data_IF_026805333068
#
_entry.id   IF_026805333068
#
_cell.length_a   1.000
_cell.length_b   1.000
_cell.length_c   1.000
_cell.angle_alpha   90.00
_cell.angle_beta   90.00
_cell.angle_gamma   90.00
#
_symmetry.space_group_name_H-M   'P 1'
#
loop_
_entity.id
_entity.type
_entity.pdbx_description
1 polymer ?
#
# COMPACT_ATOMS: atom_id res chain seq x y z
N UNK A 1 -24.04 -4.70 -1.14
CA UNK A 1 -23.17 -3.68 -0.61
C UNK A 1 -22.50 -2.85 -1.36
N UNK A 2 -22.63 -1.50 -2.37
CA UNK A 2 -21.93 -0.86 -3.70
C UNK A 2 -20.71 -0.59 -2.82
N UNK A 3 -19.38 -1.14 -2.73
CA UNK A 3 -17.97 -1.00 -1.97
C UNK A 3 -17.59 0.27 -2.65
N UNK A 4 -17.16 1.70 -1.76
CA UNK A 4 -16.85 2.77 -1.81
C UNK A 4 -15.89 2.66 -2.65
N UNK A 5 -14.84 2.08 -3.32
CA UNK A 5 -14.14 1.73 -4.20
C UNK A 5 -14.37 1.54 -5.25
N UNK A 6 -15.78 1.37 -5.74
CA UNK A 6 -16.69 1.42 -7.02
C UNK A 6 -16.40 2.60 -7.60
N UNK A 7 -16.18 3.50 -7.15
CA UNK A 7 -16.22 5.18 -7.70
C UNK A 7 -14.76 5.71 -8.46
N UNK A 8 -14.14 4.44 -7.93
CA UNK A 8 -12.10 4.38 -8.67
C UNK A 8 -12.62 4.19 -10.02
N UNK A 9 -12.01 4.66 -11.25
CA UNK A 9 -11.29 3.87 -12.31
C UNK A 9 -10.82 2.53 -11.78
N UNK A 10 -11.64 1.55 -12.71
CA UNK A 10 -11.05 -0.01 -12.27
C UNK A 10 -9.80 -0.04 -12.41
N UNK A 11 -9.16 -0.51 -11.39
CA UNK A 11 -7.43 -1.18 -11.42
C UNK A 11 -7.09 0.02 -10.60
N UNK A 12 -7.41 1.23 -10.04
CA UNK A 12 -7.19 2.05 -9.25
C UNK A 12 -7.35 1.42 -7.44
N UNK A 13 -6.75 1.67 -7.09
CA UNK A 13 -6.86 0.98 -5.55
C UNK A 13 -6.43 1.78 -4.40
N UNK A 14 -7.85 1.73 -3.88
CA UNK A 14 -7.50 3.03 -3.09
C UNK A 14 -6.41 3.07 -2.09
N UNK A 15 -5.73 4.52 -1.60
CA UNK A 15 -4.91 4.27 -0.52
C UNK A 15 -4.67 3.78 0.49
N UNK A 16 -5.70 4.17 1.49
CA UNK A 16 -6.08 3.73 2.36
C UNK A 16 -7.06 2.77 2.22
N UNK A 17 -7.03 1.96 3.50
CA UNK A 17 -7.97 0.24 3.47
C UNK A 17 -8.17 0.44 4.82
N UNK A 18 -9.61 -0.46 4.32
CA UNK A 18 -10.16 -0.93 5.78
C UNK A 18 -9.50 -2.26 6.21
N UNK A 19 -10.29 -2.70 7.36
CA UNK A 19 -9.89 -3.70 7.94
C UNK A 19 -10.15 -5.36 6.85
N UNK A 20 -11.18 -5.20 6.14
CA UNK A 20 -11.32 -6.51 4.90
C UNK A 20 -10.60 -6.19 4.14
N UNK A 21 -10.50 -5.15 3.56
CA UNK A 21 -9.46 -4.65 2.60
C UNK A 21 -7.61 -5.12 2.50
N UNK A 22 -7.62 -4.58 3.86
CA UNK A 22 -6.33 -4.80 4.19
C UNK A 22 -5.90 -6.16 4.26
N UNK A 23 -6.68 -7.01 5.01
CA UNK A 23 -6.67 -8.69 5.29
C UNK A 23 -6.49 -9.39 3.97
N UNK A 24 -7.31 -8.44 3.12
CA UNK A 24 -7.31 -9.15 1.11
C UNK A 24 -6.19 -9.28 0.74
N UNK A 25 -5.85 -8.05 0.69
CA UNK A 25 -4.05 -7.52 0.48
C UNK A 25 -3.60 -8.47 0.94
N UNK A 26 -3.15 -8.38 2.15
CA UNK A 26 -2.31 -9.93 2.31
C UNK A 26 -2.68 -11.36 1.98
N UNK A 27 -3.64 -11.34 1.68
CA UNK A 27 -4.49 -13.15 1.13
C UNK A 27 -4.52 -13.83 2.72
N UNK A 28 -5.04 -13.16 3.52
CA UNK A 28 -5.33 -13.46 4.77
C UNK A 28 -6.86 -13.52 5.40
N UNK A 29 -7.20 -14.02 6.31
CA UNK A 29 -8.50 -13.62 7.26
C UNK A 29 -7.85 -12.39 7.92
N UNK A 30 -9.25 -11.70 7.97
CA UNK A 30 -9.27 -10.67 8.86
C UNK A 30 -9.10 -10.35 10.19
N UNK A 31 -9.30 -12.20 10.85
CA UNK A 31 -8.74 -12.63 12.23
C UNK A 31 -7.50 -12.85 12.41
N UNK A 32 -6.91 -13.62 11.34
CA UNK A 32 -5.25 -13.50 11.06
C UNK A 32 -4.81 -12.06 11.04
N UNK A 33 -5.45 -11.15 10.19
CA UNK A 33 -4.40 -10.02 9.81
C UNK A 33 -5.02 -9.68 11.17
N UNK A 34 -5.30 -9.23 12.04
CA UNK A 34 -6.30 -8.54 13.30
C UNK A 34 -4.80 -9.37 14.85
N UNK A 35 -4.36 -10.45 14.60
CA UNK A 35 -3.40 -11.12 15.07
C UNK A 35 -2.04 -10.60 14.55
N UNK A 36 -1.53 -10.38 13.31
CA UNK A 36 -0.49 -9.44 12.62
C UNK A 36 -0.52 -8.41 13.21
N UNK A 37 -1.32 -7.79 13.31
CA UNK A 37 -0.90 -6.43 13.50
C UNK A 37 -1.01 -6.35 15.59
N UNK A 38 -1.92 -7.63 16.37
CA UNK A 38 -1.42 -7.47 17.80
C UNK A 38 -0.06 -7.72 17.71
N UNK A 39 0.56 -8.75 16.93
CA UNK A 39 2.04 -9.20 16.82
C UNK A 39 3.12 -8.33 16.72
N UNK A 40 2.75 -7.30 16.18
CA UNK A 40 3.71 -5.66 15.51
C UNK A 40 4.03 -6.19 14.20
N UNK A 41 3.38 -7.43 13.36
CA UNK A 41 4.32 -7.85 12.17
C UNK A 41 3.86 -6.80 10.68
N UNK A 42 2.39 -6.46 11.13
CA UNK A 42 1.91 -5.22 10.19
C UNK A 42 1.32 -3.77 10.85
N UNK A 43 1.55 -3.09 10.40
CA UNK A 43 1.26 -1.38 10.78
C UNK A 43 0.01 -1.41 12.03
N UNK A 44 0.12 -1.02 12.68
CA UNK A 44 -1.58 -0.55 13.30
C UNK A 44 -1.87 0.66 12.87
N UNK A 45 -3.44 0.39 12.77
CA UNK A 45 -4.21 1.49 11.63
C UNK A 45 -4.62 2.92 12.69
N UNK A 46 -4.16 3.82 11.72
CA UNK A 46 -4.47 4.93 11.43
C UNK A 46 -5.76 5.29 12.38
N UNK A 47 -6.26 6.16 13.37
CA UNK A 47 -7.50 6.40 12.87
C UNK A 47 -7.97 7.67 12.26
N UNK A 48 -9.36 7.55 11.63
CA UNK A 48 -9.23 8.80 11.35
C UNK A 48 -11.08 9.25 11.62
N UNK A 49 -11.02 10.07 12.20
CA UNK A 49 -12.60 10.37 13.51
C UNK A 49 -12.94 9.60 14.18
N UNK A 50 -13.44 8.41 13.38
CA UNK A 50 -14.35 7.32 13.77
C UNK A 50 -13.75 5.83 13.14
N UNK A 51 -12.81 6.13 12.25
CA UNK A 51 -12.70 4.72 11.53
C UNK A 51 -11.38 4.91 11.29
N UNK A 52 -10.88 3.19 11.78
CA UNK A 52 -9.42 2.46 11.43
C UNK A 52 -9.14 2.76 9.95
N UNK A 53 -8.24 2.91 9.37
CA UNK A 53 -7.61 2.92 8.15
C UNK A 53 -5.63 2.51 8.15
N UNK A 54 -5.89 2.06 7.42
CA UNK A 54 -4.37 1.15 6.97
C UNK A 54 -4.02 2.35 5.34
N UNK A 55 -2.64 2.64 5.62
CA UNK A 55 -1.63 3.33 4.58
C UNK A 55 -1.28 2.09 3.61
N UNK A 56 -1.33 1.94 2.17
CA UNK A 56 -1.34 0.58 1.91
C UNK A 56 0.17 0.47 1.37
N UNK A 57 1.24 1.93 1.63
CA UNK A 57 2.34 1.67 1.04
C UNK A 57 3.34 1.22 1.92
N UNK A 58 2.67 1.29 3.37
CA UNK A 58 2.91 0.29 4.75
C UNK A 58 2.95 -0.75 4.82
N UNK A 59 1.88 -1.18 4.19
CA UNK A 59 1.56 -2.45 4.37
C UNK A 59 2.22 -3.13 3.34
N UNK A 60 2.62 -2.28 2.49
CA UNK A 60 3.92 -3.12 1.74
C UNK A 60 5.36 -3.47 2.18
N UNK A 61 5.43 -2.40 2.89
CA UNK A 61 6.87 -2.08 3.32
C UNK A 61 7.01 -3.39 5.01
N UNK A 62 5.75 -3.65 5.57
CA UNK A 62 5.75 -4.62 6.16
C UNK A 62 5.56 -6.08 5.37
N UNK A 63 5.07 -6.48 4.79
CA UNK A 63 5.35 -7.40 3.88
C UNK A 63 6.51 -7.80 3.40
N UNK A 64 7.10 -7.03 2.45
CA UNK A 64 8.67 -7.30 2.28
C UNK A 64 9.79 -7.47 3.30
N UNK A 65 9.24 -6.62 4.69
CA UNK A 65 10.62 -7.08 5.99
C UNK A 65 9.90 -8.47 6.40
N UNK A 66 8.93 -9.07 6.40
CA UNK A 66 8.22 -10.30 6.50
C UNK A 66 8.67 -11.07 6.06
N UNK A 67 8.86 -10.98 4.58
CA UNK A 67 9.35 -12.27 3.61
C UNK A 67 11.18 -12.18 3.69
N UNK A 68 11.76 -10.86 4.01
CA UNK A 68 12.96 -10.60 3.46
C UNK A 68 13.15 -10.02 2.39
N UNK A 69 12.87 -9.69 1.50
CA UNK A 69 12.06 -9.41 0.48
C UNK A 69 12.86 -7.93 0.38
N UNK A 70 14.10 -7.73 -0.04
CA UNK A 70 14.07 -5.83 -0.29
C UNK A 70 13.55 -5.19 -1.21
N UNK A 71 12.28 -3.74 -0.49
CA UNK A 71 11.63 -3.33 -1.58
C UNK A 71 12.93 -2.18 -2.06
N UNK A 72 13.14 -2.47 -3.28
CA UNK A 72 13.78 -1.74 -4.18
C UNK A 72 12.72 -0.61 -4.68
N UNK A 73 12.53 0.45 -3.47
CA UNK A 73 12.19 1.40 -4.02
C UNK A 73 12.91 2.06 -4.40
N UNK A 74 12.77 2.64 -6.08
CA UNK A 74 13.82 3.19 -6.87
C UNK A 74 13.05 4.83 -6.95
N UNK A 75 13.34 5.35 -5.56
CA UNK A 75 13.57 6.92 -5.92
C UNK A 75 14.44 7.16 -6.84
N UNK A 76 15.41 6.22 -7.38
CA UNK A 76 16.91 6.50 -8.39
C UNK A 76 15.93 6.62 -9.74
N UNK A 77 15.19 6.03 -10.28
CA UNK A 77 14.40 6.00 -11.71
C UNK A 77 13.91 7.50 -12.15
N UNK A 78 13.75 8.04 -10.31
CA UNK A 78 13.17 9.49 -10.96
C UNK A 78 14.73 10.11 -10.95
N UNK A 79 15.96 9.75 -10.80
CA UNK A 79 17.48 10.65 -11.03
C UNK A 79 18.57 10.26 -11.90
N UNK A 80 17.64 9.21 -12.99
CA UNK A 80 18.26 8.95 -14.51
C UNK A 80 17.82 10.46 -15.10
N UNK A 81 18.72 11.54 -15.24
CA UNK A 81 19.12 12.46 -15.93
C UNK A 81 19.18 11.93 -17.40
N UNK A 82 18.46 10.94 -17.64
CA UNK A 82 18.13 10.98 -19.26
C UNK A 82 17.91 12.08 -19.95
N UNK A 83 18.77 12.72 -20.74
CA UNK A 83 18.53 14.01 -20.97
C UNK A 83 17.23 13.75 -22.03
N UNK A 84 16.23 14.73 -21.49
CA UNK A 84 14.86 15.02 -22.16
C UNK A 84 15.10 14.96 -23.96
N UNK A 85 14.71 14.02 -24.52
CA UNK A 85 14.94 13.93 -25.69
C UNK A 85 13.83 15.04 -26.70
N UNK A 86 13.41 15.81 -25.99
CA UNK A 86 13.10 17.42 -26.35
C UNK A 86 13.62 18.71 -25.98
N UNK A 87 15.28 18.45 -25.22
CA UNK A 87 15.94 19.07 -25.04
C UNK A 87 16.92 19.65 -26.34
N UNK A 88 16.52 18.54 -27.58
CA UNK A 88 17.35 18.22 -28.57
C UNK A 88 16.73 18.98 -29.99
N UNK A 89 16.05 19.73 -29.66
CA UNK A 89 15.34 20.96 -30.64
C UNK A 89 15.71 21.87 -30.86
N UNK A 90 17.08 22.77 -31.34
CA UNK A 90 16.74 24.23 -31.07
C UNK A 90 17.90 24.13 -32.70
#
# INVERSE_FOLDING_TARGET
MKTRHTRLPPGLLPICLRRSEAAAFFGVSETTFDKMVQQGLVPRPARFITISLWYRPALVVAAAKMTGTELQYSAQAEMQEVPNEWDAIV
#
